data_IF_596441780350
#
_entry.id   IF_596441780350
#
_cell.length_a   1.000
_cell.length_b   1.000
_cell.length_c   1.000
_cell.angle_alpha   90.00
_cell.angle_beta   90.00
_cell.angle_gamma   90.00
#
_symmetry.space_group_name_H-M   'P 1'
#
loop_
_entity.id
_entity.type
_entity.pdbx_description
1 polymer ?
#
# COMPACT_ATOMS: atom_id res chain seq x y z
N UNK A 1 11.32 28.62 -1.91
CA UNK A 1 9.85 28.44 -1.24
C UNK A 1 8.68 29.05 -2.44
N UNK A 2 8.76 29.89 -3.38
CA UNK A 2 7.39 30.87 -4.28
C UNK A 2 7.62 29.22 -5.49
N UNK A 3 8.82 28.65 -6.24
CA UNK A 3 8.69 27.97 -7.21
C UNK A 3 7.88 26.60 -6.76
N UNK A 4 8.40 26.42 -4.98
CA UNK A 4 8.15 25.63 -4.94
C UNK A 4 6.46 25.41 -4.94
N UNK A 5 5.52 25.82 -4.68
CA UNK A 5 4.12 26.29 -4.44
C UNK A 5 3.62 26.25 -6.39
N UNK A 6 4.46 26.96 -7.06
CA UNK A 6 3.87 26.83 -7.85
C UNK A 6 3.91 25.60 -8.98
N UNK A 7 5.19 25.03 -9.28
CA UNK A 7 5.47 23.47 -9.09
C UNK A 7 4.29 22.77 -8.68
N UNK A 8 3.63 22.65 -7.46
CA UNK A 8 3.29 22.16 -6.74
C UNK A 8 1.72 22.43 -7.41
N UNK A 9 1.30 23.61 -7.53
CA UNK A 9 0.27 23.72 -8.50
C UNK A 9 -0.03 23.27 -9.80
N UNK A 10 0.83 23.43 -10.54
CA UNK A 10 1.42 22.70 -11.91
C UNK A 10 0.95 21.46 -12.08
N UNK A 11 1.45 19.75 -10.94
CA UNK A 11 0.94 18.89 -10.66
C UNK A 11 0.30 18.56 -10.25
N UNK A 12 -0.84 19.48 -9.27
CA UNK A 12 -1.91 19.33 -8.80
C UNK A 12 -2.97 19.37 -10.01
N UNK A 13 -3.25 20.22 -10.61
CA UNK A 13 -3.81 20.81 -11.61
C UNK A 13 -3.68 19.98 -13.10
N UNK A 14 -2.56 19.79 -13.30
CA UNK A 14 -2.45 18.41 -14.52
C UNK A 14 -2.39 17.65 -14.15
N UNK A 15 -2.56 16.83 -12.76
CA UNK A 15 -3.00 15.57 -12.56
C UNK A 15 -4.38 15.55 -12.54
N UNK A 16 -5.10 16.46 -11.70
CA UNK A 16 -6.45 16.57 -12.18
C UNK A 16 -6.97 15.97 -13.21
N UNK A 17 -5.86 17.44 -14.27
CA UNK A 17 -6.80 17.39 -15.42
C UNK A 17 -6.67 16.37 -16.32
N UNK A 18 -5.22 15.46 -16.05
CA UNK A 18 -4.94 13.71 -16.64
C UNK A 18 -5.80 12.98 -16.16
N UNK A 19 -6.48 12.57 -15.03
CA UNK A 19 -7.75 12.03 -14.61
C UNK A 19 -9.19 12.68 -14.70
N UNK A 20 -9.43 13.88 -14.85
CA UNK A 20 -10.66 14.53 -15.36
C UNK A 20 -11.05 14.31 -17.13
N UNK A 21 -9.43 14.14 -17.84
CA UNK A 21 -9.57 13.71 -19.38
C UNK A 21 -9.87 12.55 -19.42
N UNK A 22 -8.73 11.67 -19.24
CA UNK A 22 -9.20 10.07 -18.99
C UNK A 22 -10.40 9.57 -19.02
N UNK A 23 -11.19 10.25 -17.35
CA UNK A 23 -12.55 9.57 -17.24
C UNK A 23 -13.25 10.29 -18.04
N UNK A 24 -12.93 11.72 -18.65
CA UNK A 24 -13.84 11.69 -19.58
C UNK A 24 -13.85 11.19 -20.98
N UNK A 25 -12.86 10.74 -21.48
CA UNK A 25 -12.19 10.01 -22.56
C UNK A 25 -13.56 8.89 -22.13
N UNK A 26 -12.75 7.75 -20.96
CA UNK A 26 -13.47 6.82 -20.91
C UNK A 26 -15.15 6.70 -20.91
N UNK A 27 -15.73 7.75 -20.34
CA UNK A 27 -17.05 7.85 -20.47
C UNK A 27 -17.42 8.36 -21.81
N UNK A 28 -16.89 9.00 -22.78
CA UNK A 28 -16.82 8.99 -24.18
C UNK A 28 -17.16 7.50 -24.89
N UNK A 29 -16.01 7.12 -24.84
CA UNK A 29 -16.51 5.81 -25.18
C UNK A 29 -17.01 4.64 -24.73
N UNK A 30 -17.33 4.83 -23.61
CA UNK A 30 -18.70 3.65 -23.32
C UNK A 30 -19.86 4.31 -23.71
N UNK A 31 -19.80 5.51 -24.20
CA UNK A 31 -21.22 6.02 -24.90
C UNK A 31 -21.21 5.85 -26.27
N UNK A 32 -20.39 6.02 -26.99
CA UNK A 32 -20.06 5.74 -28.23
C UNK A 32 -20.24 4.08 -28.38
N UNK A 33 -19.73 3.51 -27.75
CA UNK A 33 -19.63 1.81 -27.90
C UNK A 33 -22.10 2.03 -27.56
N UNK A 34 -22.41 2.12 -26.38
CA UNK A 34 -23.63 1.98 -26.35
C UNK A 34 -24.94 2.28 -27.17
N UNK A 35 -24.72 3.48 -27.73
CA UNK A 35 -24.95 4.45 -28.64
C UNK A 35 -25.34 3.87 -30.56
N UNK A 36 -24.77 2.46 -30.15
CA UNK A 36 -24.81 1.76 -31.41
C UNK A 36 -25.94 0.55 -31.35
N UNK A 37 -26.29 0.24 -29.70
CA UNK A 37 -27.30 -0.42 -29.20
C UNK A 37 -28.40 0.07 -29.00
N UNK A 38 -29.56 0.14 -29.34
CA UNK A 38 -30.94 0.88 -28.68
C UNK A 38 -31.36 0.27 -27.23
N UNK A 39 -30.24 0.88 -26.22
CA UNK A 39 -30.72 0.79 -24.90
C UNK A 39 -31.01 2.16 -23.99
N UNK A 40 -31.95 2.11 -23.42
CA UNK A 40 -32.78 3.09 -22.86
C UNK A 40 -31.58 4.15 -22.07
N UNK A 41 -32.09 5.07 -21.15
CA UNK A 41 -31.39 6.29 -20.90
C UNK A 41 -30.67 5.84 -19.46
N UNK A 42 -31.80 5.07 -18.96
CA UNK A 42 -31.08 4.27 -17.74
C UNK A 42 -29.27 3.74 -17.49
N UNK A 43 -28.94 2.46 -18.06
CA UNK A 43 -27.95 2.21 -18.33
C UNK A 43 -26.55 3.24 -18.57
N UNK A 44 -27.19 4.09 -19.14
CA UNK A 44 -26.09 5.32 -20.01
C UNK A 44 -25.81 6.14 -18.41
N UNK A 45 -27.04 6.74 -17.44
CA UNK A 45 -26.93 7.46 -16.54
C UNK A 45 -26.10 6.75 -15.10
N UNK A 46 -26.57 5.04 -15.11
CA UNK A 46 -25.58 4.26 -13.90
C UNK A 46 -23.96 4.30 -14.77
N UNK A 47 -23.73 4.29 -15.29
CA UNK A 47 -22.44 4.25 -16.27
C UNK A 47 -21.51 5.96 -16.05
N UNK A 48 -22.85 7.09 -16.37
CA UNK A 48 -21.72 7.63 -15.75
C UNK A 48 -21.75 8.21 -14.32
N UNK A 49 -22.33 7.88 -13.55
CA UNK A 49 -22.29 8.17 -12.18
C UNK A 49 -21.29 6.87 -11.78
N UNK A 50 -20.94 6.10 -12.10
CA UNK A 50 -19.98 5.01 -11.62
C UNK A 50 -18.42 5.48 -12.06
N UNK A 51 -18.37 6.00 -13.68
CA UNK A 51 -17.10 7.09 -14.12
C UNK A 51 -16.98 8.34 -13.05
N UNK A 52 -18.21 8.78 -12.08
CA UNK A 52 -17.98 10.03 -11.19
C UNK A 52 -17.86 9.38 -10.22
N UNK A 53 -17.89 8.12 -9.91
CA UNK A 53 -17.46 7.77 -8.34
C UNK A 53 -15.86 7.09 -8.97
N UNK A 54 -15.67 6.85 -9.56
CA UNK A 54 -14.33 6.01 -9.93
C UNK A 54 -13.85 7.45 -9.85
N UNK A 55 -13.81 9.03 -10.95
CA UNK A 55 -13.02 10.06 -10.80
C UNK A 55 -12.98 10.29 -9.31
N UNK A 56 -13.78 10.41 -8.55
CA UNK A 56 -13.67 11.04 -7.53
C UNK A 56 -12.92 9.98 -6.31
N UNK A 57 -13.01 8.71 -6.46
CA UNK A 57 -11.80 7.78 -5.96
C UNK A 57 -10.11 8.19 -6.24
N UNK A 58 -10.00 8.74 -7.73
CA UNK A 58 -8.92 8.80 -8.39
C UNK A 58 -8.26 10.44 -7.77
N UNK A 59 -9.46 11.41 -7.41
CA UNK A 59 -9.02 12.79 -6.94
C UNK A 59 -9.18 12.19 -5.41
N UNK A 60 -8.72 11.66 -5.04
CA UNK A 60 -8.40 11.73 -3.39
C UNK A 60 -6.93 11.53 -3.55
N UNK A 61 -6.41 10.46 -4.22
CA UNK A 61 -4.40 10.68 -4.72
C UNK A 61 -4.12 11.33 -4.84
N UNK A 62 -4.40 12.49 -5.81
CA UNK A 62 -4.26 13.50 -6.22
C UNK A 62 -3.52 14.51 -5.20
N UNK A 63 -3.54 14.82 -4.16
CA UNK A 63 -3.29 15.60 -3.15
C UNK A 63 -1.54 14.44 -2.90
N UNK A 64 -1.48 13.81 -2.12
CA UNK A 64 -0.22 12.68 -1.99
C UNK A 64 0.72 12.90 -2.87
N UNK A 65 0.25 12.87 -3.94
CA UNK A 65 1.07 12.68 -5.60
C UNK A 65 1.78 13.89 -5.61
N UNK A 66 1.29 14.85 -5.86
CA UNK A 66 1.43 16.49 -6.27
C UNK A 66 2.51 16.71 -5.32
N UNK A 67 2.17 16.81 -3.68
CA UNK A 67 3.18 16.53 -2.79
C UNK A 67 4.28 15.97 -3.11
N UNK A 68 4.16 14.73 -3.53
CA UNK A 68 5.70 13.57 -3.59
C UNK A 68 6.25 13.92 -4.61
N UNK A 69 5.77 14.37 -6.08
CA UNK A 69 6.60 15.08 -7.35
C UNK A 69 7.05 16.39 -7.19
N UNK A 70 6.54 17.19 -6.41
CA UNK A 70 6.65 18.67 -5.57
C UNK A 70 8.14 18.14 -4.43
N UNK A 71 8.55 17.35 -3.69
CA UNK A 71 9.24 17.01 -2.57
C UNK A 71 10.34 16.19 -3.21
N UNK A 72 10.09 15.23 -3.87
CA UNK A 72 11.26 14.55 -4.70
C UNK A 72 12.29 15.26 -5.44
N UNK A 73 12.05 16.40 -5.94
CA UNK A 73 12.86 17.35 -6.86
C UNK A 73 13.26 18.18 -5.93
N UNK A 74 12.45 18.55 -5.10
CA UNK A 74 13.26 20.01 -4.26
C UNK A 74 14.32 19.38 -3.30
N UNK A 75 15.32 18.38 -3.60
CA UNK A 75 16.31 17.56 -2.83
C UNK A 75 16.80 17.51 -3.79
N UNK A 76 17.22 18.47 -4.70
CA UNK A 76 18.36 18.57 -5.80
C UNK A 76 18.46 20.18 -6.01
N UNK A 77 18.30 21.32 -5.33
CA UNK A 77 19.13 22.45 -4.90
C UNK A 77 20.16 22.24 -4.31
N UNK A 78 21.21 21.65 -5.20
CA UNK A 78 22.73 22.03 -4.58
C UNK A 78 22.92 23.67 -5.26
N UNK A 79 24.16 23.84 -3.96
CA UNK A 79 24.18 25.64 -4.07
C UNK A 79 25.36 25.36 -5.84
N UNK A 80 24.79 26.54 -6.55
CA UNK A 80 25.33 26.62 -7.41
C UNK A 80 26.54 27.66 -7.49
N UNK A 81 27.77 26.88 -8.32
CA UNK A 81 29.13 27.87 -8.31
C UNK A 81 28.79 28.11 -9.76
N UNK A 82 29.10 28.71 -9.67
CA UNK A 82 29.31 30.36 -10.93
C UNK A 82 29.92 29.72 -12.22
N UNK A 83 29.40 30.01 -12.82
CA UNK A 83 29.85 30.02 -14.26
C UNK A 83 30.77 29.41 -14.78
N UNK A 84 30.88 28.29 -15.61
CA UNK A 84 31.20 28.67 -17.10
C UNK A 84 30.72 26.89 -18.30
N UNK A 85 29.65 27.46 -19.59
CA UNK A 85 29.79 26.91 -20.43
C UNK A 85 29.17 25.72 -20.65
N UNK A 86 28.36 25.32 -21.20
CA UNK A 86 28.25 24.71 -22.36
C UNK A 86 26.38 23.91 -22.43
N UNK A 87 25.90 24.77 -23.79
CA UNK A 87 24.88 23.86 -24.64
C UNK A 87 23.83 23.53 -23.83
N UNK A 88 22.10 23.15 -24.80
CA UNK A 88 20.74 23.19 -23.70
C UNK A 88 21.17 21.72 -24.51
N UNK A 89 20.98 20.79 -23.18
CA UNK A 89 20.92 19.22 -23.04
C UNK A 89 18.83 18.93 -23.03
N UNK A 90 18.24 18.70 -24.03
CA UNK A 90 17.33 18.28 -24.24
C UNK A 90 16.39 17.29 -22.80
N UNK A 91 14.80 17.77 -23.01
CA UNK A 91 14.11 16.90 -21.72
C UNK A 91 14.54 15.60 -21.88
N UNK A 92 15.47 15.49 -20.69
CA UNK A 92 15.27 13.48 -20.70
C UNK A 92 14.06 12.72 -20.63
N UNK A 93 13.34 12.43 -21.03
CA UNK A 93 11.97 11.60 -21.08
C UNK A 93 12.92 9.83 -20.65
N UNK A 94 12.91 10.01 -19.03
CA UNK A 94 13.40 8.69 -18.68
C UNK A 94 12.17 7.77 -18.44
N UNK A 95 11.89 7.54 -19.44
CA UNK A 95 11.37 5.93 -19.77
C UNK A 95 12.25 5.24 -20.08
N UNK A 96 13.62 4.65 -19.25
CA UNK A 96 14.11 3.55 -18.97
C UNK A 96 14.68 2.72 -17.60
N UNK A 97 13.54 1.81 -17.70
CA UNK A 97 13.41 1.30 -15.79
C UNK A 97 14.50 0.55 -16.07
N UNK A 98 15.75 0.62 -15.62
CA UNK A 98 16.70 -0.43 -15.66
C UNK A 98 16.63 -1.35 -14.67
N UNK A 99 16.21 -2.97 -14.99
CA UNK A 99 15.97 -4.34 -14.35
C UNK A 99 17.29 -4.25 -13.45
N UNK A 100 17.32 -3.89 -12.13
CA UNK A 100 18.09 -4.62 -11.08
C UNK A 100 17.81 -6.01 -10.72
N UNK A 101 19.02 -6.98 -11.02
CA UNK A 101 18.65 -8.30 -10.58
C UNK A 101 19.46 -8.17 -9.35
N UNK A 102 18.35 -8.61 -7.84
CA UNK A 102 19.26 -8.98 -6.50
C UNK A 102 18.99 -10.49 -5.94
N UNK A 103 20.49 -10.92 -5.89
CA UNK A 103 20.49 -12.17 -4.99
C UNK A 103 19.35 -12.52 -3.42
N UNK A 104 18.66 -13.29 -3.47
CA UNK A 104 17.91 -13.50 -2.64
C UNK A 104 17.99 -14.91 -1.72
N UNK A 105 19.28 -15.25 -0.15
CA UNK A 105 18.98 -16.18 0.07
C UNK A 105 17.70 -16.59 0.67
N UNK A 106 17.45 -18.20 0.56
CA UNK A 106 16.68 -18.78 0.76
C UNK A 106 16.95 -19.79 2.03
N UNK A 107 15.92 -19.99 3.15
CA UNK A 107 16.21 -20.53 4.42
C UNK A 107 16.91 -22.06 4.15
N UNK A 108 16.46 -22.34 2.96
CA UNK A 108 17.34 -23.79 2.21
C UNK A 108 18.58 -23.44 2.32
N UNK A 109 18.95 -22.57 1.84
CA UNK A 109 20.79 -21.82 1.60
C UNK A 109 20.46 -21.76 -0.04
N UNK A 110 19.25 -22.19 -0.93
CA UNK A 110 19.29 -21.68 -1.96
C UNK A 110 19.19 -20.04 -2.17
N UNK A 111 20.35 -19.41 -3.39
CA UNK A 111 20.38 -18.82 -4.11
C UNK A 111 19.55 -18.09 -4.97
N UNK A 112 18.12 -17.14 -5.10
CA UNK A 112 17.39 -17.11 -6.19
C UNK A 112 17.51 -15.60 -6.85
N UNK A 113 18.03 -15.59 -8.07
CA UNK A 113 17.59 -14.22 -8.62
C UNK A 113 16.30 -13.74 -8.39
N UNK A 114 15.96 -12.29 -8.13
CA UNK A 114 15.04 -11.46 -8.53
C UNK A 114 15.06 -10.11 -9.17
N UNK A 115 14.37 -10.04 -10.12
CA UNK A 115 14.16 -8.72 -11.17
C UNK A 115 13.60 -8.08 -10.55
N UNK A 116 14.17 -6.58 -10.21
CA UNK A 116 13.31 -5.07 -9.86
C UNK A 116 13.47 -4.66 -10.94
N UNK A 117 11.85 -3.75 -11.11
CA UNK A 117 10.84 -3.60 -9.94
C UNK A 117 9.83 -4.94 -10.14
N UNK A 118 9.70 -5.64 -8.87
CA UNK A 118 8.94 -6.69 -8.82
C UNK A 118 7.33 -6.39 -8.87
N UNK A 119 6.88 -7.21 -10.29
CA UNK A 119 5.42 -7.23 -10.45
C UNK A 119 4.26 -8.02 -9.82
N UNK A 120 3.41 -8.29 -9.25
CA UNK A 120 2.30 -8.80 -9.41
C UNK A 120 0.88 -8.50 -10.36
N UNK A 121 0.71 -9.56 -11.03
CA UNK A 121 -0.16 -9.42 -12.32
C UNK A 121 -1.49 -9.81 -11.65
N UNK A 122 -1.53 -10.60 -11.16
CA UNK A 122 -3.17 -11.00 -10.22
C UNK A 122 -3.28 -10.84 -8.68
N UNK A 123 -3.83 -10.20 -8.01
CA UNK A 123 -3.93 -10.62 -6.41
C UNK A 123 -5.61 -10.58 -6.44
N UNK A 124 -6.05 -11.37 -5.30
CA UNK A 124 -7.39 -10.32 -4.86
C UNK A 124 -6.59 -9.61 -3.55
N UNK A 125 -7.34 -8.70 -2.81
CA UNK A 125 -7.14 -7.97 -1.39
C UNK A 125 -8.48 -7.74 -1.04
N UNK A 126 -8.79 -7.82 0.23
CA UNK A 126 -9.72 -7.05 1.43
C UNK A 126 -8.37 -6.08 1.90
N UNK A 127 -9.55 -5.09 2.29
CA UNK A 127 -8.82 -4.18 3.23
C UNK A 127 -9.88 -3.43 4.49
N UNK A 128 -9.39 -2.96 5.81
CA UNK A 128 -10.45 -2.40 6.60
C UNK A 128 -9.27 -1.15 7.19
N UNK A 129 -10.03 -0.04 7.24
CA UNK A 129 -9.20 0.33 7.92
C UNK A 129 -10.01 1.38 9.06
N UNK A 130 -9.20 1.47 10.16
CA UNK A 130 -9.52 1.58 11.72
C UNK A 130 -8.95 3.31 12.18
N UNK A 131 -9.81 4.38 12.71
CA UNK A 131 -9.62 5.02 13.38
C UNK A 131 -9.27 4.62 15.17
N UNK A 132 -8.18 4.94 15.35
CA UNK A 132 -7.20 3.94 16.89
C UNK A 132 -6.67 5.74 17.42
N UNK A 133 -6.40 5.39 19.09
CA UNK A 133 -5.67 6.20 19.84
C UNK A 133 -3.95 6.79 18.95
N UNK A 134 -3.85 7.45 19.15
CA UNK A 134 -2.65 7.89 18.11
C UNK A 134 -1.33 7.35 19.17
N UNK A 135 -1.79 7.19 20.58
CA UNK A 135 -0.95 7.45 21.38
C UNK A 135 -0.04 5.35 21.62
N UNK A 136 -1.18 4.90 20.77
CA UNK A 136 -1.16 3.45 20.72
C UNK A 136 -0.28 2.92 19.62
N UNK A 137 -0.52 3.80 18.50
CA UNK A 137 -0.50 4.05 17.12
C UNK A 137 1.10 4.68 17.19
N UNK A 138 1.83 5.45 17.82
CA UNK A 138 3.15 5.71 17.87
C UNK A 138 3.70 4.58 18.71
N UNK A 139 3.33 4.16 19.91
CA UNK A 139 4.06 3.02 20.51
C UNK A 139 4.10 1.99 19.48
N UNK A 140 3.16 1.72 18.31
CA UNK A 140 3.53 0.33 17.72
C UNK A 140 4.90 0.59 16.92
N UNK A 141 4.88 2.03 16.08
CA UNK A 141 6.50 2.29 15.83
C UNK A 141 7.67 1.91 16.02
N UNK A 142 7.66 1.53 17.55
CA UNK A 142 9.03 1.22 17.84
C UNK A 142 9.87 2.09 17.48
N UNK A 143 11.30 1.45 17.02
CA UNK A 143 12.55 2.11 16.47
C UNK A 143 12.77 2.78 15.42
N UNK A 144 10.95 3.33 14.53
CA UNK A 144 10.95 3.75 13.93
C UNK A 144 10.06 5.24 13.80
N UNK A 145 9.81 5.21 15.25
CA UNK A 145 9.51 6.40 15.73
C UNK A 145 10.57 7.82 15.62
N UNK A 146 12.07 7.25 14.94
CA UNK A 146 12.64 8.48 14.81
C UNK A 146 12.49 9.31 13.54
N UNK A 147 12.14 8.32 12.87
CA UNK A 147 11.57 8.91 10.98
C UNK A 147 10.68 8.94 11.01
N UNK A 148 9.51 8.83 11.57
CA UNK A 148 7.95 8.56 11.15
C UNK A 148 7.13 8.93 12.31
N UNK A 149 6.12 9.14 12.17
CA UNK A 149 4.81 10.00 13.02
C UNK A 149 3.23 9.02 12.27
N UNK A 150 2.66 8.85 13.01
CA UNK A 150 1.45 8.45 12.92
C UNK A 150 0.85 9.76 12.17
N UNK A 151 0.14 9.58 10.88
CA UNK A 151 -1.00 10.42 10.02
C UNK A 151 -2.10 10.46 11.15
N UNK A 152 -2.15 11.87 12.05
CA UNK A 152 -3.29 12.43 12.56
C UNK A 152 -3.99 13.13 11.83
N UNK A 153 -5.62 12.27 12.37
CA UNK A 153 -6.94 13.17 11.84
C UNK A 153 -7.80 14.02 12.75
N UNK A 154 -6.40 14.42 13.70
CA UNK A 154 -6.93 15.39 14.68
C UNK A 154 -7.69 14.54 15.84
N UNK A 155 -7.56 14.83 17.02
CA UNK A 155 -8.57 14.85 18.30
C UNK A 155 -7.66 13.19 18.59
N UNK A 156 -6.67 13.19 18.45
CA UNK A 156 -5.82 11.75 19.01
C UNK A 156 -5.44 10.93 18.53
N UNK A 157 -6.01 10.99 16.92
CA UNK A 157 -6.66 9.49 16.39
C UNK A 157 -5.33 9.50 15.50
N UNK A 158 -5.02 8.22 15.05
CA UNK A 158 -4.67 7.61 13.88
C UNK A 158 -5.21 6.61 13.10
N UNK A 159 -4.67 6.62 11.68
CA UNK A 159 -5.18 5.51 11.00
C UNK A 159 -4.43 4.05 10.98
N UNK A 160 -5.26 2.99 11.32
CA UNK A 160 -4.53 1.60 11.29
C UNK A 160 -4.96 1.03 9.76
N UNK A 161 -5.11 0.11 8.84
CA UNK A 161 -5.05 -0.44 7.97
C UNK A 161 -5.02 -1.77 8.58
N UNK A 162 -6.20 -3.24 8.20
CA UNK A 162 -5.92 -4.53 8.33
C UNK A 162 -6.29 -5.00 6.91
N UNK A 163 -5.30 -6.07 6.24
CA UNK A 163 -5.36 -6.32 5.16
C UNK A 163 -5.33 -7.86 5.00
N UNK A 164 -5.90 -8.65 3.86
CA UNK A 164 -5.79 -9.97 3.52
C UNK A 164 -5.24 -9.57 1.58
N UNK A 165 -4.26 -10.12 1.39
CA UNK A 165 -4.16 -10.53 0.01
C UNK A 165 -3.84 -11.89 -0.60
N UNK A 166 -4.84 -12.47 -1.79
CA UNK A 166 -4.31 -13.08 -2.41
C UNK A 166 -3.10 -13.48 -3.77
N UNK A 167 -1.88 -13.39 -3.72
CA UNK A 167 -1.30 -13.38 -4.51
C UNK A 167 -1.45 -14.65 -5.60
N UNK A 168 -2.08 -14.22 -6.43
CA UNK A 168 -2.61 -15.73 -8.10
C UNK A 168 -0.98 -15.90 -8.59
N UNK A 169 -0.46 -14.55 -9.16
CA UNK A 169 0.67 -14.14 -10.19
C UNK A 169 1.54 -13.00 -9.68
N UNK A 170 2.66 -13.44 -9.35
CA UNK A 170 3.72 -12.77 -9.09
C UNK A 170 4.58 -12.78 -9.42
N UNK A 171 5.64 -12.24 -9.30
CA UNK A 171 7.29 -12.19 -9.46
C UNK A 171 7.67 -13.35 -8.29
N UNK A 172 7.38 -13.07 -7.00
CA UNK A 172 7.45 -13.73 -6.02
C UNK A 172 6.92 -15.22 -5.75
N UNK A 173 6.09 -15.47 -6.48
CA UNK A 173 5.33 -16.65 -6.63
C UNK A 173 4.29 -16.74 -6.00
N UNK A 174 3.00 -17.62 -5.76
CA UNK A 174 1.97 -17.78 -5.43
C UNK A 174 1.82 -17.65 -4.00
N UNK A 175 0.86 -16.73 -3.04
CA UNK A 175 1.33 -17.01 -1.58
C UNK A 175 -0.09 -15.86 -0.94
N UNK A 176 -0.27 -16.11 -0.10
CA UNK A 176 -1.08 -15.08 0.77
C UNK A 176 -0.65 -14.50 1.83
N UNK A 177 -1.44 -13.44 2.05
CA UNK A 177 -0.77 -12.43 3.31
C UNK A 177 -1.87 -11.99 3.87
N UNK A 178 -1.31 -11.65 5.35
CA UNK A 178 -2.46 -10.90 5.76
C UNK A 178 -1.76 -10.24 6.87
N UNK A 179 -1.63 -8.93 6.93
CA UNK A 179 -0.90 -7.62 7.22
C UNK A 179 -1.65 -6.24 8.24
N UNK A 180 -0.68 -5.52 8.49
CA UNK A 180 -1.45 -4.49 9.57
C UNK A 180 0.11 -3.72 9.66
N UNK A 181 -1.08 -2.59 8.84
CA UNK A 181 -0.12 -1.13 9.04
C UNK A 181 -0.44 0.01 9.53
N UNK A 182 -0.05 0.73 10.28
CA UNK A 182 0.10 2.01 10.00
C UNK A 182 0.13 3.08 9.37
N UNK A 183 -0.66 4.12 9.06
CA UNK A 183 -0.68 5.61 8.22
C UNK A 183 0.62 6.21 8.92
N UNK A 184 1.12 6.35 8.39
CA UNK A 184 2.71 7.53 8.62
C UNK A 184 2.95 8.57 7.77
N UNK A 185 3.57 9.32 8.34
CA UNK A 185 4.19 10.50 7.65
C UNK A 185 5.09 10.59 7.79
N UNK A 186 6.42 11.27 7.42
CA UNK A 186 8.19 11.37 7.60
C UNK A 186 8.20 12.45 8.71
N UNK A 187 8.66 12.97 9.66
CA UNK A 187 8.86 13.65 10.40
C UNK A 187 9.62 14.95 9.69
N UNK A 188 10.02 15.13 9.07
CA UNK A 188 10.33 16.25 8.19
C UNK A 188 10.05 16.61 7.13
N UNK A 189 8.86 15.69 6.86
CA UNK A 189 8.32 15.96 5.29
C UNK A 189 7.28 17.33 5.28
N UNK A 190 7.86 18.57 5.01
CA UNK A 190 6.78 19.57 5.04
C UNK A 190 5.37 19.48 4.24
N UNK A 191 5.77 18.63 3.08
CA UNK A 191 4.35 18.49 2.50
C UNK A 191 3.60 17.05 3.25
N UNK A 192 4.40 16.80 4.26
CA UNK A 192 3.46 15.33 5.10
C UNK A 192 2.55 14.85 4.66
N UNK A 193 3.32 13.90 3.44
CA UNK A 193 3.04 12.82 2.16
C UNK A 193 2.34 12.11 3.08
N UNK A 194 1.44 11.42 2.91
CA UNK A 194 0.95 9.62 3.74
C UNK A 194 1.58 8.78 3.52
N UNK A 195 2.39 7.65 3.66
CA UNK A 195 2.74 6.22 3.57
C UNK A 195 2.36 5.79 4.07
N UNK A 196 3.02 4.46 4.15
CA UNK A 196 1.92 3.38 5.13
C UNK A 196 3.89 2.56 5.47
N UNK A 197 3.48 1.95 7.30
CA UNK A 197 4.73 1.18 7.50
C UNK A 197 3.80 -0.20 8.20
N UNK A 198 4.60 -1.32 7.75
CA UNK A 198 3.63 -2.76 8.43
C UNK A 198 4.36 -2.62 9.52
N UNK A 199 3.56 -2.83 10.45
CA UNK A 199 3.45 -3.12 11.64
C UNK A 199 3.61 -4.70 12.36
N UNK A 200 2.93 -5.45 11.18
CA UNK A 200 3.40 -6.84 11.39
C UNK A 200 2.70 -7.60 10.05
N UNK A 201 3.31 -8.39 9.75
CA UNK A 201 3.23 -9.26 8.57
C UNK A 201 3.31 -10.88 8.50
N UNK A 202 2.13 -11.51 8.16
CA UNK A 202 2.50 -13.22 8.17
C UNK A 202 1.85 -13.41 6.26
N UNK A 203 2.65 -14.58 6.00
CA UNK A 203 2.94 -14.75 4.28
C UNK A 203 2.68 -16.54 4.99
N UNK A 204 2.59 -17.17 3.49
CA UNK A 204 3.03 -18.50 3.82
C UNK A 204 3.49 -18.54 2.01
N UNK A 205 4.15 -17.77 1.90
CA UNK A 205 5.47 -17.82 0.59
C UNK A 205 6.70 -18.09 1.31
N UNK A 206 7.48 -18.45 1.07
CA UNK A 206 8.95 -18.66 1.63
C UNK A 206 9.34 -17.58 0.94
N UNK A 207 9.70 -17.70 -0.21
CA UNK A 207 10.24 -16.58 -1.09
C UNK A 207 10.08 -14.88 -0.92
N UNK A 208 8.59 -15.16 -0.72
CA UNK A 208 7.90 -13.51 -0.42
C UNK A 208 8.67 -13.52 1.36
N UNK A 209 8.63 -13.93 2.07
CA UNK A 209 9.06 -13.25 3.43
C UNK A 209 10.45 -13.44 3.04
N UNK A 210 11.68 -14.06 2.48
CA UNK A 210 13.13 -13.95 2.31
C UNK A 210 13.62 -12.41 1.14
N UNK A 211 12.63 -12.21 0.14
CA UNK A 211 12.99 -10.95 -0.33
C UNK A 211 12.48 -10.11 -0.15
N UNK A 212 11.25 -10.39 0.95
CA UNK A 212 10.29 -9.07 1.33
C UNK A 212 11.57 -8.33 2.56
N UNK A 213 12.07 -9.35 3.21
CA UNK A 213 13.60 -8.93 4.35
C UNK A 213 14.50 -8.27 3.76
N UNK A 214 15.17 -9.10 2.57
CA UNK A 214 16.58 -8.75 2.42
C UNK A 214 16.32 -7.29 1.53
N UNK A 215 15.62 -7.19 0.29
CA UNK A 215 14.90 -6.31 -0.46
C UNK A 215 14.41 -5.37 0.42
N UNK A 216 13.67 -4.89 0.75
CA UNK A 216 12.60 -4.35 1.25
C UNK A 216 12.74 -3.60 3.29
N UNK A 217 13.38 -4.74 3.91
CA UNK A 217 13.16 -4.58 5.20
C UNK A 217 11.86 -5.03 5.96
N UNK A 218 10.73 -5.79 4.70
CA UNK A 218 9.63 -6.00 5.08
C UNK A 218 9.98 -7.27 6.32
N UNK A 219 9.64 -6.89 7.59
CA UNK A 219 9.77 -8.42 8.50
C UNK A 219 8.49 -9.30 8.72
N UNK A 220 8.46 -9.63 7.38
CA UNK A 220 7.55 -11.16 7.30
C UNK A 220 7.90 -12.17 8.02
N UNK A 221 6.63 -12.78 8.63
CA UNK A 221 6.21 -13.84 9.29
C UNK A 221 6.06 -14.90 8.45
N UNK A 222 6.85 -16.32 8.73
CA UNK A 222 5.91 -17.32 7.83
C UNK A 222 5.27 -18.18 8.50
N UNK A 223 4.00 -18.53 7.59
CA UNK A 223 3.00 -19.21 8.27
C UNK A 223 2.31 -20.18 7.13
N UNK A 224 2.71 -21.46 7.28
CA UNK A 224 2.69 -22.20 5.82
C UNK A 224 1.06 -22.68 6.18
N UNK A 225 0.37 -22.96 7.47
CA UNK A 225 -1.12 -22.94 7.76
C UNK A 225 -2.15 -21.76 7.57
N UNK A 226 -1.33 -20.66 7.06
CA UNK A 226 -2.05 -19.15 6.61
C UNK A 226 -2.64 -19.65 4.84
N UNK A 227 -4.48 -19.15 4.80
CA UNK A 227 -4.84 -19.65 3.97
C UNK A 227 -6.00 -18.73 3.46
N UNK A 228 -6.87 -18.80 2.34
CA UNK A 228 -7.79 -18.13 2.15
C UNK A 228 -9.01 -19.25 1.80
N UNK A 229 -10.20 -18.17 2.13
CA UNK A 229 -11.71 -18.88 1.93
C UNK A 229 -12.21 -18.10 1.07
N UNK A 230 -12.85 -18.55 -0.23
CA UNK A 230 -13.44 -17.83 -0.68
C UNK A 230 -14.89 -18.27 -0.67
N UNK A 231 -15.89 -17.38 -0.44
CA UNK A 231 -17.46 -17.58 -0.31
C UNK A 231 -17.78 -16.23 -1.37
N UNK A 232 -19.70 -16.48 -2.00
CA UNK A 232 -20.20 -15.34 -2.68
C UNK A 232 -19.71 -14.14 -2.22
N UNK A 233 -19.92 -13.38 -1.49
CA UNK A 233 -20.31 -12.38 -0.45
C UNK A 233 -19.17 -11.81 0.58
N UNK A 234 -18.36 -12.65 0.35
CA UNK A 234 -17.00 -12.74 1.48
C UNK A 234 -15.93 -13.53 1.62
N UNK A 235 -14.54 -13.02 1.63
CA UNK A 235 -13.60 -14.05 1.50
C UNK A 235 -12.99 -13.44 2.75
N UNK A 236 -12.48 -14.86 3.47
CA UNK A 236 -11.43 -14.64 4.61
C UNK A 236 -10.75 -15.43 4.85
N UNK A 237 -9.27 -14.84 5.41
CA UNK A 237 -7.99 -15.02 5.46
C UNK A 237 -7.47 -15.45 6.58
N UNK A 238 -7.23 -16.32 7.24
CA UNK A 238 -6.56 -16.87 8.23
C UNK A 238 -5.58 -18.16 8.59
N UNK A 239 -5.35 -18.63 9.56
CA UNK A 239 -4.68 -19.83 9.50
C UNK A 239 -5.94 -20.93 10.13
N UNK A 240 -5.14 -21.53 9.20
CA UNK A 240 -6.21 -23.33 8.92
C UNK A 240 -5.86 -23.66 9.96
N UNK A 241 -6.45 -24.62 11.32
CA UNK A 241 -6.30 -25.21 12.55
C UNK A 241 -8.37 -25.41 12.81
N UNK A 242 -8.43 -26.90 12.96
CA UNK A 242 -9.57 -27.17 13.53
C UNK A 242 -10.40 -26.68 14.65
N UNK A 243 -9.19 -25.56 15.41
CA UNK A 243 -9.78 -25.13 16.53
C UNK A 243 -10.32 -23.50 15.93
N UNK A 244 -11.71 -22.92 17.01
CA UNK A 244 -12.20 -22.21 16.41
C UNK A 244 -11.79 -20.54 17.24
N UNK A 245 -10.62 -20.88 17.35
CA UNK A 245 -9.45 -19.44 18.01
C UNK A 245 -8.45 -19.58 17.57
N UNK A 246 -8.37 -19.38 16.56
CA UNK A 246 -7.42 -19.24 15.25
C UNK A 246 -7.64 -17.71 14.33
N UNK A 247 -6.68 -16.16 14.88
CA UNK A 247 -6.62 -15.69 13.82
C UNK A 247 -7.18 -15.85 12.46
N UNK A 248 -8.38 -15.65 12.35
CA UNK A 248 -9.00 -15.33 11.10
C UNK A 248 -9.50 -13.24 10.57
N UNK A 249 -9.40 -12.87 9.51
CA UNK A 249 -10.18 -12.20 9.37
C UNK A 249 -11.26 -12.29 8.02
N UNK A 250 -12.64 -11.35 8.14
CA UNK A 250 -13.69 -11.59 6.58
C UNK A 250 -13.81 -10.18 6.55
N UNK A 251 -13.42 -9.62 5.20
CA UNK A 251 -13.97 -8.61 4.61
C UNK A 251 -15.28 -9.41 3.13
N UNK A 252 -16.08 -8.34 3.31
CA UNK A 252 -17.33 -8.21 2.38
C UNK A 252 -16.67 -8.44 0.93
N UNK A 253 -17.11 -9.40 -0.09
CA UNK A 253 -16.59 -9.65 -1.40
C UNK A 253 -17.13 -8.79 -2.10
N UNK A 254 -17.15 -7.36 -3.05
CA UNK A 254 -18.48 -6.59 -3.66
C UNK A 254 -17.30 -5.86 -4.31
N UNK A 255 -17.96 -5.09 -5.39
CA UNK A 255 -17.78 -3.88 -6.35
C UNK A 255 -17.71 -4.76 -7.33
N UNK A 256 -17.91 -3.60 -8.36
CA UNK A 256 -17.40 -3.71 -10.48
C UNK A 256 -16.76 -2.77 -10.18
N UNK A 257 -15.80 -1.92 -9.91
CA UNK A 257 -15.14 -0.53 -10.14
C UNK A 257 -13.91 -0.80 -10.41
N UNK A 258 -12.93 0.09 -11.18
CA UNK A 258 -11.99 -0.14 -11.70
C UNK A 258 -10.82 1.12 -11.24
N UNK A 259 -9.36 0.79 -10.75
CA UNK A 259 -8.63 2.25 -10.66
C UNK A 259 -6.97 1.89 -11.46
N UNK A 260 -6.57 2.72 -11.45
CA UNK A 260 -5.03 2.44 -12.25
C UNK A 260 -3.89 3.20 -11.74
N UNK A 261 -2.59 2.64 -11.42
CA UNK A 261 -1.77 3.45 -11.15
C UNK A 261 -2.05 4.33 -9.77
N UNK A 262 -2.61 3.37 -9.11
CA UNK A 262 -2.63 4.09 -7.58
C UNK A 262 -1.67 3.75 -6.70
N UNK A 263 -0.53 4.86 -6.40
CA UNK A 263 0.46 5.22 -5.64
C UNK A 263 0.22 5.10 -4.44
N UNK A 264 1.43 4.40 -3.84
CA UNK A 264 1.61 3.95 -2.35
C UNK A 264 2.67 3.71 -2.11
N UNK A 265 3.14 4.99 -1.00
CA UNK A 265 4.37 5.00 -0.01
C UNK A 265 5.26 3.70 1.02
N UNK A 266 5.80 3.27 0.82
CA UNK A 266 5.54 1.96 1.48
C UNK A 266 7.20 2.37 2.20
N UNK A 267 7.32 2.63 4.07
CA UNK A 267 8.22 3.14 4.70
C UNK A 267 8.57 1.88 5.69
N UNK A 268 9.73 1.45 5.70
CA UNK A 268 10.49 0.25 6.28
C UNK A 268 11.62 0.43 7.20
N UNK A 269 12.44 -0.42 7.78
CA UNK A 269 13.61 -0.51 8.34
C UNK A 269 14.30 -1.63 7.82
N UNK A 270 15.86 -1.88 7.18
CA UNK A 270 16.38 -3.02 6.85
C UNK A 270 17.47 -3.26 7.83
N UNK A 271 17.37 -4.13 8.72
CA UNK A 271 18.89 -4.89 9.23
C UNK A 271 20.00 -4.46 8.88
N UNK A 272 21.04 -4.22 9.73
CA UNK A 272 22.31 -3.91 8.80
C UNK A 272 23.30 -4.32 9.73
N UNK A 273 24.09 -5.53 9.75
CA UNK A 273 24.80 -6.17 10.91
C UNK A 273 25.84 -5.21 11.55
N UNK A 274 25.61 -5.21 12.68
CA UNK A 274 26.51 -4.40 13.67
C UNK A 274 26.18 -2.56 13.41
N UNK A 275 24.96 -2.17 12.75
CA UNK A 275 24.89 -1.04 12.08
C UNK A 275 23.39 -0.53 12.59
N UNK A 276 23.07 0.50 12.87
CA UNK A 276 21.57 1.35 12.72
C UNK A 276 20.46 0.76 11.70
N UNK A 277 19.91 0.45 12.21
CA UNK A 277 18.84 -0.20 11.20
C UNK A 277 18.81 1.04 9.71
N UNK A 278 18.90 0.76 8.24
CA UNK A 278 18.68 1.53 7.46
C UNK A 278 17.15 1.21 7.22
N UNK A 279 16.88 3.43 7.41
CA UNK A 279 15.15 3.09 6.59
C UNK A 279 15.56 3.69 5.34
N UNK A 280 14.37 2.78 4.87
CA UNK A 280 13.68 2.56 3.78
C UNK A 280 12.43 3.31 3.26
N UNK A 281 12.80 3.83 2.07
CA UNK A 281 11.19 3.91 1.41
C UNK A 281 10.86 3.52 0.05
N UNK A 282 9.99 2.90 -0.09
CA UNK A 282 9.87 2.07 -1.40
C UNK A 282 8.17 2.62 -1.93
N UNK A 283 8.49 2.85 -3.54
CA UNK A 283 6.83 3.10 -3.98
C UNK A 283 6.19 1.29 -4.43
N UNK A 284 4.97 1.68 -4.35
CA UNK A 284 4.25 0.44 -5.06
C UNK A 284 3.00 1.42 -5.90
N UNK A 285 2.95 0.78 -6.71
CA UNK A 285 1.59 1.23 -7.67
C UNK A 285 1.03 0.67 -7.76
N UNK A 286 -0.42 0.50 -7.61
CA UNK A 286 -1.91 -0.51 -7.55
C UNK A 286 -2.22 0.10 -8.71
N UNK A 287 -3.11 -1.25 -9.19
CA UNK A 287 -3.88 -0.89 -10.32
C UNK A 287 -5.25 -2.51 -10.35
N UNK A 288 -6.52 -1.82 -9.79
CA UNK A 288 -7.24 -3.07 -9.65
C UNK A 288 -8.69 -2.81 -10.79
N UNK A 289 -9.61 -4.13 -11.13
CA UNK A 289 -10.63 -4.10 -11.03
C UNK A 289 -11.79 -5.38 -10.26
N UNK A 290 -12.94 -5.23 -10.36
CA UNK A 290 -13.68 -5.67 -9.37
C UNK A 290 -13.92 -5.06 -8.26
N UNK A 291 -13.90 -4.09 -8.18
CA UNK A 291 -13.19 -2.80 -6.42
C UNK A 291 -14.44 -1.91 -5.96
N UNK A 292 -14.76 -2.40 -4.71
CA UNK A 292 -15.21 -2.19 -3.83
C UNK A 292 -14.60 -1.15 -2.82
N UNK A 293 -15.59 -0.22 -2.14
CA UNK A 293 -15.37 0.64 -1.39
C UNK A 293 -15.99 1.65 -0.40
N UNK A 294 -16.70 1.36 1.07
CA UNK A 294 -17.63 1.75 1.51
C UNK A 294 -17.26 2.43 2.52
N UNK A 295 -18.30 3.13 3.56
CA UNK A 295 -17.96 3.54 5.20
C UNK A 295 -18.31 2.26 5.87
N UNK A 296 -17.69 2.37 6.65
CA UNK A 296 -18.48 1.30 8.04
C UNK A 296 -18.20 -0.25 7.09
N UNK A 297 -19.43 -1.08 7.71
CA UNK A 297 -19.70 -2.44 7.05
C UNK A 297 -18.71 -3.41 7.78
N UNK A 298 -19.30 -4.04 6.97
CA UNK A 298 -18.99 -5.44 8.11
C UNK A 298 -17.36 -6.61 7.34
N UNK A 299 -16.54 -6.05 8.35
CA UNK A 299 -15.32 -6.48 8.38
C UNK A 299 -15.23 -7.19 9.94
N UNK A 300 -14.96 -8.85 10.24
CA UNK A 300 -15.13 -9.93 11.04
C UNK A 300 -13.53 -10.04 11.13
N UNK A 301 -13.13 -9.68 12.49
CA UNK A 301 -11.99 -10.41 13.14
C UNK A 301 -12.07 -11.18 14.19
N UNK A 302 -11.29 -12.16 13.88
CA UNK A 302 -11.23 -13.01 15.14
C UNK A 302 -10.35 -13.43 15.85
N UNK A 303 -9.82 -13.20 16.85
CA UNK A 303 -7.87 -13.25 17.25
C UNK A 303 -7.89 -14.94 17.86
N UNK A 304 -6.68 -15.18 17.67
CA UNK A 304 -5.93 -16.59 18.43
C UNK A 304 -5.11 -16.17 20.00
N UNK A 305 -5.75 -17.63 20.16
CA UNK A 305 -4.75 -16.88 21.91
C UNK A 305 -3.50 -17.51 21.30
N UNK A 306 -2.26 -16.70 21.91
CA UNK A 306 -0.97 -16.56 21.74
C UNK A 306 -0.16 -17.98 22.08
N UNK A 307 -0.71 -18.50 23.16
CA UNK A 307 -0.80 -19.71 23.65
C UNK A 307 -0.30 -20.86 23.13
N UNK A 308 -0.83 -20.69 21.58
CA UNK A 308 -1.95 -21.96 20.92
C UNK A 308 -1.04 -22.47 19.69
N UNK A 309 0.05 -21.38 19.63
CA UNK A 309 0.30 -21.04 18.29
C UNK A 309 -0.72 -20.86 17.00
N UNK A 310 -1.89 -20.02 17.31
CA UNK A 310 -2.91 -19.58 16.81
C UNK A 310 -3.39 -17.99 16.25
N UNK A 311 -1.84 -17.48 16.36
CA UNK A 311 -1.54 -16.55 15.84
C UNK A 311 -0.39 -16.32 15.22
N UNK A 312 -0.13 -14.95 14.70
CA UNK A 312 1.15 -14.52 13.58
C UNK A 312 2.02 -13.69 14.37
N UNK A 313 3.35 -14.31 15.03
CA UNK A 313 4.26 -13.91 16.17
C UNK A 313 5.59 -14.02 15.21
N UNK A 314 6.22 -12.44 15.89
CA UNK A 314 7.68 -12.21 15.25
C UNK A 314 8.37 -12.20 16.51
N UNK A 315 8.85 -13.15 16.86
CA UNK A 315 9.55 -13.41 18.34
C UNK A 315 9.06 -13.59 19.30
N UNK A 316 8.69 -12.20 20.26
CA UNK A 316 8.23 -12.38 20.89
C UNK A 316 6.26 -12.35 21.11
N UNK A 317 5.84 -12.18 22.22
CA UNK A 317 4.31 -12.29 22.25
C UNK A 317 4.23 -10.87 22.52
N UNK A 318 4.49 -9.66 22.56
CA UNK A 318 4.13 -8.86 22.71
C UNK A 318 3.97 -8.67 20.74
N UNK A 319 5.07 -8.89 20.30
CA UNK A 319 4.71 -8.82 18.36
C UNK A 319 4.22 -9.70 18.13
N UNK A 320 3.38 -10.09 18.52
CA UNK A 320 2.23 -10.85 17.64
C UNK A 320 1.22 -10.18 17.16
N UNK A 321 0.58 -10.27 16.05
CA UNK A 321 -0.46 -9.46 15.61
C UNK A 321 -1.52 -9.83 15.79
N UNK A 322 -2.25 -11.00 16.95
CA UNK A 322 -3.41 -10.93 17.40
C UNK A 322 -3.37 -9.58 18.39
N UNK A 323 -2.20 -9.58 19.41
CA UNK A 323 -2.27 -8.72 20.72
C UNK A 323 -1.97 -7.31 19.93
N UNK A 324 -1.18 -6.81 18.84
CA UNK A 324 -1.26 -5.46 18.04
C UNK A 324 -2.96 -5.21 18.04
N UNK A 325 -3.74 -6.28 17.17
CA UNK A 325 -5.22 -5.80 17.58
C UNK A 325 -5.97 -5.64 18.49
N UNK A 326 -5.39 -6.20 19.48
CA UNK A 326 -6.05 -6.35 20.67
C UNK A 326 -6.05 -4.99 21.29
N UNK A 327 -4.37 -4.36 21.55
CA UNK A 327 -4.21 -3.33 22.20
C UNK A 327 -5.18 -2.37 21.07
N UNK A 328 -5.07 -2.49 19.65
CA UNK A 328 -5.65 -1.05 18.89
C UNK A 328 -7.36 -1.34 19.53
N UNK A 329 -7.93 -2.51 19.90
CA UNK A 329 -9.20 -2.52 20.25
C UNK A 329 -10.00 -1.99 19.15
N UNK A 330 -10.10 -3.45 17.91
CA UNK A 330 -10.49 -3.05 16.85
C UNK A 330 -11.42 -4.53 16.84
N UNK A 331 -11.53 -5.34 17.58
CA UNK A 331 -12.56 -6.21 17.21
C UNK A 331 -13.62 -6.10 17.90
N UNK A 332 -15.00 -6.39 16.90
CA UNK A 332 -16.05 -6.39 17.09
C UNK A 332 -16.46 -4.58 16.59
N UNK A 333 -15.74 -3.67 16.38
CA UNK A 333 -15.86 -2.51 15.98
C UNK A 333 -15.94 -2.46 14.51
N UNK A 334 -17.39 -1.80 13.94
CA UNK A 334 -17.06 -1.30 12.57
C UNK A 334 -15.78 -0.34 12.14
N UNK A 335 -15.11 -0.94 10.87
CA UNK A 335 -14.21 -0.26 10.24
C UNK A 335 -14.72 1.59 9.83
N UNK A 336 -13.82 2.27 9.67
CA UNK A 336 -13.81 3.65 9.16
C UNK A 336 -14.22 3.51 7.51
N UNK A 337 -13.60 2.66 6.68
CA UNK A 337 -13.70 2.07 5.70
C UNK A 337 -13.46 0.68 5.40
N UNK A 338 -13.88 0.23 4.30
CA UNK A 338 -13.41 -1.03 4.02
C UNK A 338 -13.51 -1.82 2.80
N UNK A 339 -12.93 -1.87 1.83
CA UNK A 339 -13.30 -2.43 0.29
C UNK A 339 -12.67 -4.13 0.11
N UNK A 340 -12.96 -4.32 -0.67
CA UNK A 340 -12.64 -5.26 -1.87
C UNK A 340 -11.92 -5.20 -3.03
N UNK A 341 -11.08 -5.57 -3.88
CA UNK A 341 -10.28 -6.06 -5.39
C UNK A 341 -10.11 -7.67 -5.37
N UNK A 342 -11.12 -7.96 -6.93
CA UNK A 342 -11.00 -9.03 -7.13
C UNK A 342 -9.93 -9.28 -7.73
N UNK A 343 -9.15 -8.02 -8.64
CA UNK A 343 -8.58 -8.35 -9.52
C UNK A 343 -7.41 -7.20 -9.60
N UNK A 344 -6.23 -7.08 -8.49
CA UNK A 344 -5.51 -6.70 -8.03
C UNK A 344 -4.14 -6.82 -8.97
N UNK A 345 -3.39 -5.83 -9.48
CA UNK A 345 -2.20 -5.74 -10.16
C UNK A 345 -1.22 -4.71 -9.76
N UNK A 346 0.26 -4.50 -10.09
CA UNK A 346 0.61 -3.72 -9.20
C UNK A 346 2.19 -4.21 -9.74
N UNK A 347 2.76 -2.54 -8.92
CA UNK A 347 4.26 -3.08 -9.18
C UNK A 347 5.25 -2.08 -8.05
N UNK A 348 6.15 -3.13 -7.53
CA UNK A 348 6.67 -2.31 -5.95
C UNK A 348 7.93 -2.64 -6.69
N UNK A 349 8.85 -1.17 -6.06
CA UNK A 349 9.80 -0.48 -7.29
C UNK A 349 11.07 -0.87 -5.79
N UNK A 350 12.50 -1.03 -6.37
CA UNK A 350 13.70 -0.92 -5.51
C UNK A 350 13.51 0.04 -4.42
N UNK A 351 13.57 -0.26 -3.55
CA UNK A 351 13.53 0.61 -2.05
C UNK A 351 14.99 1.60 -2.34
N UNK A 352 14.67 2.89 -1.64
CA UNK A 352 15.39 4.26 -1.69
C UNK A 352 15.75 4.21 -0.12
N UNK A 353 17.20 3.93 0.39
CA UNK A 353 17.60 4.95 1.37
C UNK A 353 17.03 6.30 1.51
N UNK A 354 16.09 6.42 2.93
CA UNK A 354 16.04 7.73 3.53
C UNK A 354 17.11 8.47 4.04
N UNK A 355 18.01 9.11 3.48
CA UNK A 355 18.84 10.15 3.80
C UNK A 355 18.67 10.72 5.79
N UNK A 356 19.57 10.39 6.26
CA UNK A 356 19.17 11.31 7.48
C UNK A 356 19.09 13.09 6.86
N UNK A 357 18.49 13.61 7.38
CA UNK A 357 17.93 15.04 7.43
C UNK A 357 19.50 16.12 7.69
N UNK A 358 20.06 17.25 7.08
CA UNK A 358 21.27 17.21 7.83
C UNK A 358 20.88 17.92 9.27
N UNK A 359 21.37 17.39 10.06
CA UNK A 359 21.42 18.16 11.77
C UNK A 359 21.51 19.82 12.15
#
# INVERSE_FOLDING_TARGET
MLEGYLRFGEELWGRSWTIASGSLRRAVEQTERRLVGSQGSEPLFRALLDEYANFMLDMVTVLPLAAEAASSRMSFVRPMPRESGIEPEAPVSSASGATQEVVVQGRDGASRPLALPVRFIDASQGWAVYAVPSGIATEMLGESKDMLMPFELGGGRALVVVMGIDYRACDLGRYQEIALALIVTTRDDPAGIPGAIFVGIGVNGEFSRDAGKAVWGLEKVLRDDLSVTYRADSVGFGLRSGHPETLWVSFPRFGTRRFHEIPMLIHSRRPHDGHPAEPLQSLMSLSGHGSGAQVGGSVSIRLGSVDHAACICRGSIEDCLCNRLRRLDVIGRLPTANGWTEHLSGIFEAPRALRPGPE
#
